data_IF_606867001049
#
_entry.id   IF_606867001049
#
_cell.length_a   1.000
_cell.length_b   1.000
_cell.length_c   1.000
_cell.angle_alpha   90.00
_cell.angle_beta   90.00
_cell.angle_gamma   90.00
#
_symmetry.space_group_name_H-M   'P 1'
#
loop_
_entity.id
_entity.type
_entity.pdbx_description
1 polymer ?
#
# COMPACT_ATOMS: atom_id res chain seq x y z
N UNK A 1 50.26 -2.61 -21.68
CA UNK A 1 48.72 -2.24 -22.01
C UNK A 1 48.18 -2.86 -20.88
N UNK A 2 47.77 -2.32 -19.43
CA UNK A 2 46.98 -3.17 -18.28
C UNK A 2 45.47 -2.77 -18.46
N UNK A 3 44.50 -3.29 -19.07
CA UNK A 3 43.27 -3.14 -18.99
C UNK A 3 43.00 -2.82 -17.14
N UNK A 4 42.67 -1.58 -17.39
CA UNK A 4 41.97 -1.71 -16.10
C UNK A 4 40.67 -1.76 -15.59
N UNK A 5 40.10 -3.08 -15.47
CA UNK A 5 38.75 -3.65 -14.73
C UNK A 5 38.24 -2.45 -13.87
N UNK A 6 37.25 -1.93 -14.30
CA UNK A 6 36.25 -0.84 -14.14
C UNK A 6 35.08 -1.59 -13.00
N UNK A 7 35.98 -1.67 -11.88
CA UNK A 7 34.47 -2.06 -11.10
C UNK A 7 32.97 -1.57 -11.41
N UNK A 8 32.60 -1.88 -12.22
CA UNK A 8 31.30 -1.36 -12.60
C UNK A 8 30.11 -1.66 -11.49
N UNK A 9 29.66 -0.89 -10.40
CA UNK A 9 28.78 -1.35 -9.72
C UNK A 9 27.93 -1.88 -10.32
N UNK A 10 27.21 -3.05 -9.73
CA UNK A 10 26.12 -4.09 -10.50
C UNK A 10 24.80 -3.47 -10.00
N UNK A 11 23.38 -3.24 -10.32
CA UNK A 11 22.66 -2.61 -9.98
C UNK A 11 21.97 -4.60 -9.88
N UNK A 12 20.99 -5.23 -8.99
CA UNK A 12 20.37 -5.79 -9.35
C UNK A 12 18.56 -5.73 -9.05
N UNK A 13 18.42 -4.40 -8.65
CA UNK A 13 17.08 -3.74 -8.99
C UNK A 13 17.21 -2.46 -8.99
N UNK A 14 15.92 -1.52 -8.99
CA UNK A 14 15.57 -0.69 -9.05
C UNK A 14 14.67 0.12 -8.57
N UNK A 15 14.03 1.10 -7.83
CA UNK A 15 12.99 1.49 -7.39
C UNK A 15 12.53 2.43 -7.26
N UNK A 16 11.51 3.08 -6.98
CA UNK A 16 10.83 4.64 -6.61
C UNK A 16 10.30 4.67 -4.99
N UNK A 17 11.15 5.18 -4.54
CA UNK A 17 10.54 5.18 -2.95
C UNK A 17 9.45 7.08 -2.87
N UNK A 18 8.79 7.31 -2.01
CA UNK A 18 8.36 8.41 -1.88
C UNK A 18 7.81 8.75 -0.64
N UNK A 19 8.07 10.05 -0.33
CA UNK A 19 8.34 10.91 1.22
C UNK A 19 7.26 12.07 1.24
N UNK A 20 6.65 11.82 2.56
CA UNK A 20 5.88 12.50 3.08
C UNK A 20 6.88 13.60 4.06
N UNK A 21 6.78 14.22 2.80
CA UNK A 21 8.12 15.63 3.46
C UNK A 21 6.86 16.77 2.84
N UNK A 22 7.20 18.48 3.16
CA UNK A 22 7.11 19.16 2.25
C UNK A 22 8.37 19.62 1.66
N UNK A 23 9.58 19.27 2.18
CA UNK A 23 11.10 19.10 1.37
C UNK A 23 10.86 17.93 0.94
N UNK A 24 10.54 17.00 0.83
CA UNK A 24 10.75 15.18 0.25
C UNK A 24 10.10 15.22 -1.46
N UNK A 25 10.13 14.11 -1.48
CA UNK A 25 9.82 13.89 -3.17
C UNK A 25 9.69 12.31 -3.22
N UNK A 26 9.71 12.03 -4.40
CA UNK A 26 10.07 10.73 -4.79
C UNK A 26 11.38 10.70 -5.63
N UNK A 27 12.09 9.23 -4.69
CA UNK A 27 13.35 9.55 -5.14
C UNK A 27 13.47 7.42 -5.89
N UNK A 28 14.26 7.81 -6.57
CA UNK A 28 14.92 6.81 -7.56
C UNK A 28 16.35 5.90 -6.93
N UNK A 29 15.84 4.76 -6.10
CA UNK A 29 17.02 4.22 -5.87
C UNK A 29 17.25 2.98 -6.21
N UNK A 30 18.59 2.42 -6.76
CA UNK A 30 18.74 1.23 -6.86
C UNK A 30 19.62 -0.17 -5.39
N UNK A 31 19.30 -1.27 -6.07
CA UNK A 31 19.90 -1.94 -4.60
C UNK A 31 21.38 -2.51 -5.82
N UNK A 32 22.72 -2.69 -5.18
CA UNK A 32 23.82 -3.31 -5.26
C UNK A 32 23.71 -4.88 -5.45
N UNK A 33 24.93 -5.38 -5.84
CA UNK A 33 25.11 -7.04 -5.40
C UNK A 33 25.49 -7.20 -4.40
N UNK A 34 26.08 -6.62 -3.70
CA UNK A 34 26.62 -5.77 -2.38
C UNK A 34 25.82 -5.75 -1.57
N UNK A 35 24.25 -5.41 -1.82
CA UNK A 35 23.38 -4.94 -0.97
C UNK A 35 23.18 -3.39 -0.12
N UNK A 36 23.97 -3.04 -1.38
CA UNK A 36 24.02 -1.17 -0.72
C UNK A 36 23.19 -0.37 -1.67
N UNK A 37 22.60 0.52 -0.82
CA UNK A 37 21.31 1.25 -1.50
C UNK A 37 22.33 2.79 -1.93
N UNK A 38 21.97 2.77 -3.22
CA UNK A 38 22.28 3.84 -4.32
C UNK A 38 21.05 4.83 -4.75
N UNK A 39 21.41 6.14 -4.02
CA UNK A 39 20.47 7.45 -4.43
C UNK A 39 20.56 7.60 -5.85
N UNK A 40 19.92 7.18 -6.76
CA UNK A 40 20.17 7.81 -8.15
C UNK A 40 19.40 9.22 -8.81
N UNK A 41 18.41 9.61 -8.23
CA UNK A 41 17.76 10.85 -8.48
C UNK A 41 16.89 10.83 -7.59
N UNK A 42 16.28 12.09 -7.81
CA UNK A 42 15.05 12.87 -6.84
C UNK A 42 13.79 13.93 -7.55
N UNK A 43 12.78 13.79 -7.61
CA UNK A 43 11.90 14.13 -8.08
C UNK A 43 11.22 14.65 -6.70
N UNK A 44 11.28 16.22 -7.02
CA UNK A 44 10.96 17.37 -5.96
C UNK A 44 9.40 17.11 -6.13
N UNK A 45 8.47 16.53 -5.14
CA UNK A 45 7.12 16.70 -5.19
C UNK A 45 6.74 16.71 -3.52
N UNK A 46 6.11 17.70 -2.43
CA UNK A 46 5.98 17.57 -1.11
C UNK A 46 4.76 16.59 -0.74
N UNK A 47 5.06 15.97 -0.05
CA UNK A 47 3.71 15.12 0.83
C UNK A 47 3.21 14.13 -0.15
N UNK A 48 4.08 13.22 -0.75
CA UNK A 48 4.02 12.39 -1.93
C UNK A 48 2.82 11.34 -0.89
N UNK A 49 2.02 10.71 -0.70
CA UNK A 49 1.50 9.65 -0.17
C UNK A 49 1.59 8.42 -0.76
N UNK A 50 0.88 8.33 -1.91
CA UNK A 50 1.08 7.04 -2.92
C UNK A 50 1.71 7.31 -4.04
N UNK A 51 2.63 6.30 -4.60
CA UNK A 51 2.67 6.04 -6.24
C UNK A 51 2.63 4.54 -6.84
N UNK A 52 2.89 4.66 -8.13
CA UNK A 52 2.20 3.57 -9.28
C UNK A 52 3.41 3.66 -10.08
N UNK A 53 3.49 2.27 -10.43
CA UNK A 53 4.25 2.54 -12.50
C UNK A 53 3.11 1.99 -13.40
N UNK A 54 2.80 2.96 -14.37
CA UNK A 54 1.80 2.44 -15.51
C UNK A 54 2.93 2.36 -16.62
N UNK A 55 3.65 1.41 -16.96
CA UNK A 55 4.71 0.96 -18.04
C UNK A 55 5.64 2.36 -18.08
N UNK A 56 5.97 2.81 -18.62
CA UNK A 56 7.28 3.85 -18.57
C UNK A 56 6.98 4.96 -17.69
N UNK A 57 5.84 4.93 -16.78
CA UNK A 57 5.01 6.37 -16.40
C UNK A 57 5.28 6.14 -14.85
N UNK A 58 5.78 6.68 -14.27
CA UNK A 58 5.87 7.29 -12.38
C UNK A 58 4.63 8.05 -12.34
N UNK A 59 3.81 7.53 -11.65
CA UNK A 59 2.42 7.98 -11.16
C UNK A 59 2.20 8.17 -9.69
N UNK A 60 2.01 9.45 -9.11
CA UNK A 60 1.66 10.18 -8.30
C UNK A 60 0.50 11.05 -7.25
N UNK A 61 0.18 10.52 -6.29
CA UNK A 61 -0.87 11.60 -5.24
C UNK A 61 0.05 12.07 -4.37
N UNK A 62 0.13 13.22 -4.00
CA UNK A 62 0.46 13.87 -2.94
C UNK A 62 -0.46 14.99 -2.11
N UNK A 63 -0.50 15.42 -0.97
CA UNK A 63 -1.38 16.34 -0.60
C UNK A 63 -0.59 18.07 -0.41
N UNK A 64 -1.45 18.36 -0.84
CA UNK A 64 -0.99 20.13 -0.91
C UNK A 64 -2.52 21.11 -0.31
N UNK A 65 -2.42 21.23 0.79
CA UNK A 65 -3.44 22.13 1.60
C UNK A 65 -4.00 23.30 0.98
N UNK A 66 -2.36 23.98 0.66
CA UNK A 66 -3.13 25.55 -0.10
C UNK A 66 -3.80 25.11 -1.44
N UNK A 67 -3.41 24.47 -2.25
CA UNK A 67 -3.92 24.72 -3.62
C UNK A 67 -4.89 23.24 -3.91
N UNK A 68 -5.18 22.53 -3.14
CA UNK A 68 -5.86 20.80 -3.16
C UNK A 68 -4.70 19.81 -3.48
N UNK A 69 -5.12 18.73 -3.13
CA UNK A 69 -4.56 17.44 -3.02
C UNK A 69 -4.31 17.56 -4.29
N UNK A 70 -3.33 16.52 -4.76
CA UNK A 70 -3.20 16.65 -6.94
C UNK A 70 -2.82 15.04 -6.81
N UNK A 71 -2.53 14.76 -8.37
CA UNK A 71 -1.79 13.63 -8.82
C UNK A 71 -1.17 14.26 -9.86
N UNK A 72 -0.25 13.45 -10.33
CA UNK A 72 0.55 13.97 -11.48
C UNK A 72 1.19 12.97 -11.97
N UNK A 73 1.77 12.42 -12.96
CA UNK A 73 2.54 12.05 -14.01
C UNK A 73 3.74 12.61 -14.21
N UNK A 74 4.84 10.96 -14.36
CA UNK A 74 6.30 11.37 -14.87
C UNK A 74 6.86 10.39 -15.66
N UNK A 75 7.41 10.61 -16.77
CA UNK A 75 8.55 9.59 -17.12
C UNK A 75 9.66 9.12 -16.21
N UNK A 76 10.22 7.53 -16.29
CA UNK A 76 10.88 7.09 -14.99
C UNK A 76 12.37 8.09 -15.18
N UNK A 77 12.81 9.11 -16.16
CA UNK A 77 13.82 9.93 -15.76
C UNK A 77 13.23 11.25 -15.01
N UNK A 78 12.35 11.35 -14.65
CA UNK A 78 11.65 12.23 -13.63
C UNK A 78 10.91 13.67 -14.65
N UNK A 79 11.01 13.41 -15.46
CA UNK A 79 10.48 14.38 -16.41
C UNK A 79 8.75 14.66 -16.32
N UNK A 80 8.08 15.61 -15.76
CA UNK A 80 6.50 15.55 -15.63
C UNK A 80 6.02 15.52 -16.79
N UNK A 81 4.91 14.79 -17.32
CA UNK A 81 4.01 14.45 -18.16
C UNK A 81 2.17 15.36 -17.94
N UNK A 82 1.87 15.91 -18.82
CA UNK A 82 0.94 16.54 -18.83
C UNK A 82 0.65 17.78 -17.50
N UNK A 83 -0.44 17.63 -16.91
CA UNK A 83 -0.78 18.98 -16.13
C UNK A 83 -1.19 17.95 -14.57
N UNK A 84 -1.57 18.65 -13.93
CA UNK A 84 -1.70 18.00 -12.10
C UNK A 84 -3.35 18.00 -12.40
N UNK A 85 -3.55 16.93 -11.91
CA UNK A 85 -4.87 16.56 -11.91
C UNK A 85 -5.53 17.10 -10.41
N UNK A 86 -6.27 17.63 -10.08
CA UNK A 86 -6.79 17.77 -8.54
C UNK A 86 -7.73 16.99 -8.06
N UNK A 87 -7.96 15.93 -6.81
CA UNK A 87 -8.30 15.34 -6.33
C UNK A 87 -10.31 16.06 -5.91
N UNK A 88 -10.77 15.42 -5.87
CA UNK A 88 -11.97 16.20 -5.18
C UNK A 88 -12.86 16.30 -3.70
N UNK A 89 -11.94 15.42 -2.87
CA UNK A 89 -11.29 14.90 -1.71
C UNK A 89 -10.80 15.67 -0.71
N UNK A 90 -10.69 15.62 0.16
CA UNK A 90 -9.61 15.85 1.18
C UNK A 90 -8.86 14.59 2.00
N UNK A 91 -7.02 15.18 2.01
CA UNK A 91 -6.51 13.90 2.25
C UNK A 91 -6.41 13.07 1.42
N UNK A 92 -6.03 12.82 0.21
CA UNK A 92 -5.77 12.01 -0.69
C UNK A 92 -4.60 11.33 -0.40
N UNK A 93 -4.62 9.57 -0.20
CA UNK A 93 -3.95 8.90 0.68
C UNK A 93 -3.66 7.35 -0.57
N UNK A 94 -4.74 6.98 -1.62
CA UNK A 94 -4.30 5.90 -2.08
C UNK A 94 -4.76 6.54 -3.80
N UNK A 95 -4.51 5.88 -4.84
CA UNK A 95 -5.06 5.60 -6.23
C UNK A 95 -5.00 4.72 -6.78
N UNK A 96 -5.93 4.37 -7.94
CA UNK A 96 -5.71 3.25 -8.58
C UNK A 96 -5.75 3.82 -10.39
N UNK A 97 -5.37 2.74 -11.45
CA UNK A 97 -5.18 3.44 -12.49
C UNK A 97 -5.56 2.70 -13.27
N UNK A 98 -6.50 2.90 -14.40
CA UNK A 98 -6.13 1.75 -16.14
C UNK A 98 -6.52 2.67 -16.74
N UNK A 99 -5.77 2.90 -18.05
CA UNK A 99 -4.98 3.47 -19.07
C UNK A 99 -5.91 4.86 -18.56
N UNK A 100 -6.57 5.98 -19.07
CA UNK A 100 -6.37 7.27 -18.94
C UNK A 100 -7.29 7.04 -17.72
N UNK A 101 -8.47 6.18 -17.08
CA UNK A 101 -8.93 6.32 -15.75
C UNK A 101 -8.26 6.30 -14.50
N UNK A 102 -8.58 7.45 -13.90
CA UNK A 102 -7.69 7.41 -12.20
C UNK A 102 -8.91 7.24 -11.33
N UNK A 103 -8.79 6.49 -10.55
CA UNK A 103 -10.07 6.58 -8.82
C UNK A 103 -8.81 7.21 -7.91
N UNK A 104 -9.37 7.73 -6.75
CA UNK A 104 -8.90 8.35 -6.00
C UNK A 104 -9.49 7.66 -4.68
N UNK A 105 -8.84 7.80 -3.36
CA UNK A 105 -9.68 7.51 -2.31
C UNK A 105 -8.95 8.63 -1.65
N UNK A 106 -9.77 9.24 -0.44
CA UNK A 106 -9.61 10.34 0.22
C UNK A 106 -9.90 10.86 1.59
N UNK A 107 -9.02 10.21 2.70
CA UNK A 107 -9.07 9.54 4.00
C UNK A 107 -10.15 10.44 5.02
N UNK A 108 -9.72 12.07 4.62
CA UNK A 108 -10.78 12.80 5.71
C UNK A 108 -11.78 13.12 5.53
N UNK A 109 -12.72 13.20 4.41
CA UNK A 109 -13.92 13.28 3.77
C UNK A 109 -14.33 11.65 3.73
N UNK A 110 -13.67 10.96 3.44
CA UNK A 110 -14.46 9.26 2.81
C UNK A 110 -14.80 9.42 1.23
N UNK A 111 -13.84 10.36 0.30
CA UNK A 111 -14.34 10.74 -0.61
C UNK A 111 -13.60 9.51 -1.85
N UNK A 112 -14.80 9.13 -2.45
CA UNK A 112 -13.93 8.16 -3.91
C UNK A 112 -14.58 8.93 -4.93
N UNK A 113 -13.15 9.53 -5.93
CA UNK A 113 -13.47 9.92 -7.28
C UNK A 113 -12.52 9.80 -8.17
N UNK A 114 -13.31 9.60 -9.37
CA UNK A 114 -12.49 9.31 -10.85
C UNK A 114 -11.77 10.64 -11.29
N UNK A 115 -11.04 10.53 -11.88
CA UNK A 115 -10.23 11.45 -12.42
C UNK A 115 -11.21 12.52 -14.22
N UNK A 116 -11.39 13.59 -14.16
CA UNK A 116 -12.68 14.23 -14.88
C UNK A 116 -14.43 13.55 -14.54
N UNK A 117 -13.94 12.89 -13.74
CA UNK A 117 -15.60 12.45 -13.97
C UNK A 117 -16.20 12.58 -12.11
N UNK A 118 -17.21 11.37 -11.79
CA UNK A 118 -18.31 11.52 -10.37
C UNK A 118 -17.02 11.57 -9.29
N UNK A 119 -17.41 12.29 -8.31
CA UNK A 119 -16.98 12.45 -6.87
C UNK A 119 -18.23 12.26 -5.53
N UNK A 120 -17.85 11.43 -4.50
CA UNK A 120 -19.07 11.77 -3.83
C UNK A 120 -18.16 11.18 -2.25
N UNK A 121 -18.78 11.24 -1.03
CA UNK A 121 -18.94 10.79 0.05
C UNK A 121 -19.01 9.52 0.04
N UNK A 122 -18.70 8.21 0.56
CA UNK A 122 -18.93 7.29 1.08
C UNK A 122 -19.85 7.45 2.57
N UNK A 123 -21.53 6.69 2.49
CA UNK A 123 -21.65 7.08 3.32
C UNK A 123 -22.34 5.68 3.76
N UNK A 124 -22.42 5.82 4.95
CA UNK A 124 -23.32 4.36 5.53
C UNK A 124 -23.08 4.42 7.34
N UNK A 125 -23.37 3.67 8.09
CA UNK A 125 -23.34 2.97 9.57
C UNK A 125 -21.56 3.19 9.59
N UNK A 126 -21.27 3.88 10.38
CA UNK A 126 -19.74 3.81 10.74
C UNK A 126 -19.43 2.72 11.92
N UNK A 127 -18.16 2.53 11.82
CA UNK A 127 -17.80 1.12 13.03
C UNK A 127 -18.03 1.63 14.47
N UNK A 128 -18.03 0.94 15.83
CA UNK A 128 -18.02 1.54 16.91
C UNK A 128 -16.92 2.38 17.66
N UNK A 129 -15.76 2.23 16.94
CA UNK A 129 -14.55 3.08 17.57
C UNK A 129 -14.65 4.33 16.93
N UNK A 130 -15.08 5.29 18.00
CA UNK A 130 -15.50 6.88 18.19
C UNK A 130 -14.83 8.00 17.38
N UNK A 131 -13.58 7.51 17.82
CA UNK A 131 -12.02 7.94 17.91
C UNK A 131 -11.73 8.11 16.55
N UNK A 132 -12.02 7.45 15.49
CA UNK A 132 -11.37 6.66 14.20
C UNK A 132 -12.27 6.50 13.30
N UNK A 133 -13.36 5.99 13.38
CA UNK A 133 -15.37 6.02 12.82
C UNK A 133 -15.96 6.94 13.17
N UNK A 134 -15.59 8.16 13.25
CA UNK A 134 -16.69 8.86 13.02
C UNK A 134 -17.15 9.62 12.02
N UNK A 135 -16.91 8.95 10.86
CA UNK A 135 -17.71 9.14 9.07
C UNK A 135 -16.84 8.20 8.58
N UNK A 136 -17.25 8.22 7.25
CA UNK A 136 -16.30 7.01 6.04
C UNK A 136 -15.02 7.94 5.83
N UNK A 137 -14.22 6.34 5.48
CA UNK A 137 -12.76 7.06 5.42
C UNK A 137 -12.18 5.79 4.70
N UNK A 138 -12.37 6.70 3.05
CA UNK A 138 -11.78 5.72 2.20
C UNK A 138 -10.07 5.88 2.35
N UNK A 139 -9.79 4.53 2.16
CA UNK A 139 -8.53 4.68 2.66
C UNK A 139 -7.60 3.77 1.18
N UNK A 140 -8.07 3.13 0.83
CA UNK A 140 -7.21 2.46 -0.45
C UNK A 140 -8.79 2.29 -1.62
N UNK A 141 -8.30 2.54 -2.94
CA UNK A 141 -8.94 2.05 -4.26
C UNK A 141 -8.45 1.05 -4.99
N UNK A 142 -8.87 -0.12 -5.35
CA UNK A 142 -8.28 -0.97 -6.32
C UNK A 142 -8.98 -1.39 -7.30
N UNK A 143 -8.41 -1.74 -8.67
CA UNK A 143 -9.35 -2.41 -9.65
C UNK A 143 -9.87 -3.90 -9.60
N UNK A 144 -10.86 -4.44 -9.94
CA UNK A 144 -10.84 -5.85 -9.81
C UNK A 144 -10.30 -6.59 -10.92
N UNK A 145 -9.89 -7.87 -11.04
CA UNK A 145 -8.79 -8.33 -11.98
C UNK A 145 -9.52 -8.94 -13.01
N UNK A 146 -10.85 -8.35 -13.51
CA UNK A 146 -11.27 -8.41 -14.67
C UNK A 146 -11.80 -7.32 -15.30
N UNK A 147 -10.89 -6.30 -14.34
CA UNK A 147 -11.41 -4.72 -15.23
C UNK A 147 -12.56 -3.94 -14.72
N UNK A 148 -13.95 -4.37 -14.41
CA UNK A 148 -14.93 -4.05 -14.45
C UNK A 148 -15.30 -3.04 -13.23
N UNK A 149 -14.65 -3.75 -12.45
CA UNK A 149 -15.23 -2.92 -11.05
C UNK A 149 -13.86 -1.98 -10.35
N UNK A 150 -14.47 -1.20 -9.57
CA UNK A 150 -13.63 -0.45 -8.80
C UNK A 150 -13.45 -0.74 -7.41
N UNK A 151 -13.14 -0.93 -6.35
CA UNK A 151 -13.20 -1.42 -4.94
C UNK A 151 -12.70 0.15 -4.04
N UNK A 152 -13.35 -0.11 -2.92
CA UNK A 152 -12.67 1.12 -2.27
C UNK A 152 -12.79 0.69 -0.88
N UNK A 153 -11.87 0.34 -0.10
CA UNK A 153 -11.78 0.23 1.47
C UNK A 153 -12.21 1.44 2.35
N UNK A 154 -12.87 0.50 3.21
CA UNK A 154 -13.31 2.24 3.84
C UNK A 154 -13.10 1.43 5.40
N UNK A 155 -12.43 2.63 5.79
CA UNK A 155 -11.97 2.10 7.39
C UNK A 155 -12.97 2.93 8.38
N UNK A 156 -13.96 3.70 7.77
CA UNK A 156 -14.60 4.46 8.98
C UNK A 156 -15.94 3.58 9.17
N UNK A 157 -16.26 2.73 8.11
CA UNK A 157 -17.57 2.14 7.67
C UNK A 157 -17.59 0.37 7.75
N UNK A 158 -16.10 0.38 8.03
CA UNK A 158 -15.56 -1.18 8.48
C UNK A 158 -16.22 -1.92 7.14
N UNK A 159 -15.96 -1.65 5.91
CA UNK A 159 -16.28 -2.18 4.79
C UNK A 159 -15.66 -2.08 3.77
N UNK A 160 -15.63 -3.29 2.65
CA UNK A 160 -15.32 -2.98 1.19
C UNK A 160 -16.45 -2.54 0.16
N UNK A 161 -16.50 -1.54 -0.64
CA UNK A 161 -17.48 -1.47 -1.31
C UNK A 161 -17.37 -1.66 -2.61
N UNK A 162 -18.21 -2.21 -3.53
CA UNK A 162 -17.74 -2.40 -5.06
C UNK A 162 -18.69 -1.06 -5.82
N UNK A 163 -17.78 -0.38 -7.05
CA UNK A 163 -18.05 0.08 -7.66
C UNK A 163 -18.15 -0.40 -9.18
N UNK A 164 -19.27 0.37 -10.48
CA UNK A 164 -18.98 0.36 -11.86
C UNK A 164 -17.88 1.21 -12.25
N UNK A 165 -17.14 1.28 -13.14
CA UNK A 165 -16.50 1.85 -13.82
C UNK A 165 -16.54 3.81 -13.75
N UNK A 166 -17.64 4.02 -13.41
CA UNK A 166 -18.71 4.87 -13.42
C UNK A 166 -19.01 5.57 -11.86
N UNK A 167 -18.18 5.00 -10.78
CA UNK A 167 -18.77 5.06 -9.54
C UNK A 167 -20.03 4.61 -8.97
N UNK A 168 -20.85 3.93 -9.91
CA UNK A 168 -22.11 3.81 -9.35
C UNK A 168 -21.89 2.74 -8.21
N UNK A 169 -22.56 2.39 -7.47
CA UNK A 169 -22.32 1.27 -6.14
C UNK A 169 -23.26 -0.11 -6.53
N UNK A 170 -22.34 -1.11 -6.50
CA UNK A 170 -22.66 -2.44 -7.25
C UNK A 170 -22.64 -3.01 -5.65
N UNK A 171 -22.40 -3.28 -4.83
CA UNK A 171 -22.43 -4.26 -4.20
C UNK A 171 -21.23 -3.29 -2.60
N UNK A 172 -21.68 -3.79 -1.06
CA UNK A 172 -20.66 -3.59 -0.18
C UNK A 172 -20.70 -5.14 0.59
N UNK A 173 -19.51 -5.30 0.83
CA UNK A 173 -19.14 -6.49 2.49
C UNK A 173 -18.63 -5.35 3.59
N UNK A 174 -19.32 -6.11 4.69
CA UNK A 174 -18.50 -5.64 5.73
C UNK A 174 -17.39 -6.48 6.23
N UNK A 175 -16.59 -6.00 7.27
CA UNK A 175 -15.83 -6.56 8.07
C UNK A 175 -16.64 -6.58 9.84
N UNK A 176 -16.13 -7.44 10.74
CA UNK A 176 -16.24 -7.19 11.91
C UNK A 176 -16.43 -5.96 12.61
N UNK A 177 -17.43 -5.27 13.31
CA UNK A 177 -17.56 -3.51 13.69
C UNK A 177 -16.06 -3.49 14.21
N UNK A 178 -15.47 -2.23 14.05
CA UNK A 178 -14.64 -1.79 14.86
C UNK A 178 -13.03 -1.96 14.17
N UNK A 179 -13.03 -3.50 12.96
CA UNK A 179 -11.92 -3.65 12.48
C UNK A 179 -11.04 -2.08 11.58
N UNK A 180 -11.88 -1.37 10.57
CA UNK A 180 -11.38 -0.25 10.06
C UNK A 180 -10.90 -1.06 8.90
N UNK A 181 -11.32 -1.17 7.66
CA UNK A 181 -10.65 -2.20 6.25
C UNK A 181 -9.98 -0.55 6.33
N UNK A 182 -8.58 -1.16 5.72
CA UNK A 182 -7.78 -0.32 5.33
C UNK A 182 -7.05 -0.24 3.44
N UNK A 183 -6.17 -1.76 3.17
CA UNK A 183 -5.99 -2.00 1.93
C UNK A 183 -6.44 -3.45 1.57
N UNK A 184 -6.19 -3.87 0.17
CA UNK A 184 -6.79 -5.24 0.12
C UNK A 184 -6.06 -5.94 -0.99
N UNK A 185 -5.36 -7.13 -0.95
CA UNK A 185 -5.09 -7.55 -2.18
C UNK A 185 -5.90 -8.77 -2.47
N UNK A 186 -5.76 -8.69 -3.94
CA UNK A 186 -6.70 -9.98 -4.90
C UNK A 186 -5.52 -11.44 -5.10
N UNK A 187 -6.30 -12.49 -4.40
CA UNK A 187 -5.72 -13.82 -4.54
C UNK A 187 -5.11 -13.86 -6.09
N UNK A 188 -4.15 -14.58 -6.48
CA UNK A 188 -3.64 -14.92 -8.25
C UNK A 188 -4.60 -15.37 -8.50
N UNK A 189 -5.49 -16.17 -8.65
CA UNK A 189 -6.26 -16.55 -9.44
C UNK A 189 -7.89 -15.84 -9.61
N UNK A 190 -7.79 -14.39 -8.59
CA UNK A 190 -8.60 -13.23 -8.71
C UNK A 190 -10.02 -13.93 -7.85
N UNK A 191 -9.98 -15.18 -7.08
CA UNK A 191 -11.31 -15.59 -6.48
C UNK A 191 -11.68 -15.40 -5.33
N UNK A 192 -10.57 -14.57 -4.67
CA UNK A 192 -10.36 -13.79 -3.01
C UNK A 192 -9.98 -12.96 -3.05
N UNK A 193 -10.48 -11.90 -2.06
CA UNK A 193 -10.07 -11.05 -1.63
C UNK A 193 -9.54 -10.80 -0.04
N UNK A 194 -8.08 -10.40 -0.12
CA UNK A 194 -7.61 -10.20 1.41
C UNK A 194 -7.46 -8.70 2.07
N UNK A 195 -8.40 -8.20 2.66
CA UNK A 195 -8.43 -6.85 3.10
C UNK A 195 -7.86 -6.63 4.34
N UNK A 196 -6.43 -6.05 5.01
CA UNK A 196 -5.79 -5.46 6.24
C UNK A 196 -6.66 -4.78 6.83
N UNK A 197 -7.25 -4.86 8.06
CA UNK A 197 -7.83 -4.08 9.11
C UNK A 197 -6.72 -2.99 9.93
N UNK A 198 -7.04 -1.68 10.01
CA UNK A 198 -5.90 -1.02 10.77
C UNK A 198 -6.21 -1.01 12.30
N UNK A 199 -7.32 -0.58 11.99
CA UNK A 199 -7.96 -0.91 13.70
C UNK A 199 -7.57 -2.33 14.69
N UNK A 200 -8.20 -3.60 14.17
CA UNK A 200 -7.79 -4.69 14.30
C UNK A 200 -6.76 -5.58 14.19
N UNK A 201 -5.66 -4.95 13.47
CA UNK A 201 -4.78 -5.96 13.01
C UNK A 201 -5.34 -7.04 12.85
N UNK A 202 -5.78 -6.97 11.79
CA UNK A 202 -6.88 -8.59 10.74
C UNK A 202 -6.54 -8.91 9.48
N UNK A 203 -6.41 -9.93 9.12
CA UNK A 203 -6.69 -9.93 7.69
C UNK A 203 -8.25 -10.80 7.53
N UNK A 204 -8.81 -9.63 7.30
CA UNK A 204 -10.47 -10.68 6.66
C UNK A 204 -10.12 -10.93 5.12
N UNK A 205 -11.27 -12.22 4.88
CA UNK A 205 -10.95 -13.06 3.64
C UNK A 205 -12.61 -13.12 3.16
N UNK A 206 -12.69 -12.47 1.65
CA UNK A 206 -13.90 -12.70 0.97
C UNK A 206 -13.48 -13.71 -0.37
N UNK A 207 -14.76 -14.19 -0.48
CA UNK A 207 -15.00 -14.64 -1.97
C UNK A 207 -15.29 -13.44 -3.25
N UNK A 208 -14.72 -13.84 -4.07
CA UNK A 208 -15.32 -12.90 -5.15
C UNK A 208 -15.72 -13.39 -6.07
N UNK A 209 -17.27 -12.60 -6.43
CA UNK A 209 -17.82 -13.47 -7.91
C UNK A 209 -18.51 -12.08 -8.24
N UNK A 210 -18.32 -11.74 -9.48
CA UNK A 210 -18.84 -10.58 -10.27
C UNK A 210 -19.18 -9.54 -9.84
N UNK A 211 -18.53 -8.78 -8.92
CA UNK A 211 -18.98 -7.42 -8.62
C UNK A 211 -19.42 -7.61 -7.16
N UNK A 212 -19.10 -8.89 -6.77
CA UNK A 212 -19.65 -9.20 -5.19
C UNK A 212 -19.11 -9.70 -4.40
N UNK A 213 -18.47 -8.97 -2.54
CA UNK A 213 -17.82 -9.74 -1.68
C UNK A 213 -18.49 -10.37 -1.08
N UNK A 214 -18.33 -11.53 -0.71
CA UNK A 214 -18.89 -12.49 0.31
C UNK A 214 -17.66 -12.66 1.73
N UNK A 215 -18.02 -11.93 2.59
CA UNK A 215 -17.35 -12.02 4.17
C UNK A 215 -17.15 -14.04 4.40
N UNK A 216 -15.95 -14.33 4.83
CA UNK A 216 -15.49 -15.45 4.95
C UNK A 216 -15.27 -15.76 6.39
N UNK A 217 -14.14 -14.69 6.80
CA UNK A 217 -13.43 -15.09 7.53
C UNK A 217 -12.23 -14.24 8.28
N UNK A 218 -12.29 -14.06 9.24
CA UNK A 218 -11.31 -13.06 9.74
C UNK A 218 -10.13 -14.01 10.55
N UNK A 219 -8.82 -13.30 10.17
CA UNK A 219 -7.32 -14.32 10.87
C UNK A 219 -6.62 -12.91 11.58
N UNK A 220 -6.34 -13.57 12.72
CA UNK A 220 -5.22 -12.36 13.64
C UNK A 220 -4.30 -12.40 13.09
N UNK A 221 -3.18 -11.10 13.24
CA UNK A 221 -1.80 -10.81 12.88
C UNK A 221 -1.16 -10.69 14.02
N UNK A 222 -1.55 -10.62 15.62
CA UNK A 222 -1.11 -10.77 16.57
C UNK A 222 -1.02 -11.71 17.95
N UNK A 223 -0.22 -11.97 18.62
CA UNK A 223 -0.79 -13.20 19.18
C UNK A 223 -1.51 -12.96 20.58
N UNK A 224 -2.26 -11.54 20.75
CA UNK A 224 -3.36 -11.08 21.95
C UNK A 224 -4.41 -10.92 20.53
N UNK A 225 -5.33 -11.03 21.58
CA UNK A 225 -6.41 -10.12 20.94
C UNK A 225 -6.58 -9.08 21.05
N UNK A 226 -5.18 -8.18 21.54
CA UNK A 226 -5.01 -6.77 21.41
C UNK A 226 -5.27 -6.08 19.97
N UNK A 227 -5.96 -4.85 19.77
CA UNK A 227 -6.05 -4.07 18.66
C UNK A 227 -4.41 -3.73 18.51
N UNK A 228 -4.42 -3.42 17.06
CA UNK A 228 -3.03 -2.61 16.50
C UNK A 228 -3.46 -1.70 15.44
N UNK A 229 -2.57 -1.62 14.54
CA UNK A 229 -2.47 -0.44 13.84
C UNK A 229 -1.85 -1.43 12.34
N UNK A 230 -3.12 -2.29 12.02
CA UNK A 230 -2.28 -3.37 10.65
C UNK A 230 -2.43 -1.77 9.53
N UNK A 231 -1.48 -2.17 8.59
CA UNK A 231 -1.25 -0.88 7.40
C UNK A 231 -1.23 -1.49 6.05
N UNK A 232 0.02 -2.10 5.57
CA UNK A 232 0.43 -2.74 4.47
C UNK A 232 0.11 -4.60 4.15
N UNK A 233 -0.68 -4.73 3.11
CA UNK A 233 -0.88 -6.11 2.71
C UNK A 233 -0.02 -6.21 1.26
N UNK A 234 0.47 -7.06 1.14
CA UNK A 234 0.85 -7.55 -0.25
C UNK A 234 1.15 -9.26 -0.30
N UNK A 235 0.80 -9.95 -1.53
CA UNK A 235 0.96 -10.88 -2.28
C UNK A 235 2.13 -11.45 -2.73
N UNK A 236 3.05 -12.22 -2.67
CA UNK A 236 3.82 -12.85 -3.71
C UNK A 236 3.25 -13.25 -5.01
N UNK A 237 4.20 -12.59 -5.62
CA UNK A 237 3.61 -13.28 -7.45
C UNK A 237 3.68 -14.79 -7.55
N UNK A 238 4.19 -15.39 -7.03
CA UNK A 238 3.29 -16.96 -7.10
C UNK A 238 2.25 -17.09 -6.20
N UNK A 239 1.42 -16.05 -5.99
CA UNK A 239 0.69 -16.34 -4.85
C UNK A 239 0.27 -17.25 -3.48
N UNK A 240 1.91 -17.68 -3.21
CA UNK A 240 1.70 -18.54 -2.19
C UNK A 240 2.08 -18.24 -0.30
N UNK A 241 2.44 -17.05 -0.92
CA UNK A 241 2.79 -16.12 0.24
C UNK A 241 2.34 -14.47 0.76
N UNK A 242 1.69 -14.25 1.32
CA UNK A 242 1.04 -12.87 1.89
C UNK A 242 1.99 -11.85 3.21
N UNK A 243 2.14 -11.37 3.15
CA UNK A 243 2.88 -10.29 4.00
C UNK A 243 2.05 -9.36 4.37
N UNK A 244 2.19 -8.83 6.04
CA UNK A 244 0.73 -8.15 5.85
C UNK A 244 2.04 -7.52 7.24
N UNK A 245 1.31 -5.47 7.42
CA UNK A 245 2.18 -4.91 8.48
C UNK A 245 1.49 -4.78 9.37
N UNK A 246 2.25 -4.51 10.90
CA UNK A 246 1.61 -4.00 12.09
C UNK A 246 2.60 -2.63 12.42
N UNK A 247 1.49 -1.62 12.86
CA UNK A 247 2.55 0.05 13.27
C UNK A 247 1.98 -0.48 14.73
N UNK A 248 3.61 -0.39 15.74
CA UNK A 248 3.26 -0.41 16.91
C UNK A 248 2.26 0.82 17.38
N UNK A 249 1.62 0.03 18.15
CA UNK A 249 0.44 0.98 18.99
C UNK A 249 0.69 0.82 20.51
N UNK A 250 0.97 2.13 21.43
CA UNK A 250 1.19 2.26 21.97
C UNK A 250 0.47 2.14 23.57
N UNK A 251 -0.94 2.35 23.13
CA UNK A 251 -2.21 2.18 23.60
C UNK A 251 -2.41 0.54 23.70
N UNK A 252 -1.93 -0.13 23.39
CA UNK A 252 -2.34 -1.61 23.20
C UNK A 252 -1.07 -2.15 23.34
N UNK A 253 -0.18 -2.21 23.62
CA UNK A 253 1.28 -2.54 23.78
C UNK A 253 1.67 -3.50 22.73
N UNK A 254 1.09 -3.08 21.26
CA UNK A 254 1.58 -3.97 20.29
C UNK A 254 3.43 -3.08 19.64
N UNK A 255 3.74 -4.43 18.76
CA UNK A 255 5.26 -3.68 17.98
C UNK A 255 5.20 -3.78 16.88
N UNK A 256 6.05 -2.97 15.99
CA UNK A 256 6.32 -2.73 14.85
C UNK A 256 6.88 -4.34 14.29
N UNK A 257 5.68 -5.27 13.25
CA UNK A 257 5.92 -6.43 12.83
C UNK A 257 5.75 -6.11 11.07
N UNK A 258 6.14 -7.22 11.02
CA UNK A 258 5.79 -8.27 9.29
C UNK A 258 4.96 -9.43 9.77
N UNK A 259 4.21 -9.38 9.81
CA UNK A 259 3.03 -10.89 9.87
C UNK A 259 3.33 -11.59 7.99
N UNK A 260 4.34 -12.90 8.54
CA UNK A 260 3.83 -13.66 7.17
C UNK A 260 3.16 -15.05 7.06
N UNK A 261 2.02 -14.96 6.00
CA UNK A 261 1.15 -16.24 6.04
C UNK A 261 1.33 -16.90 4.56
N UNK A 262 1.49 -17.95 4.98
CA UNK A 262 0.93 -19.20 3.86
C UNK A 262 -0.37 -18.87 3.12
N UNK A 263 -0.52 -18.62 1.57
CA UNK A 263 -1.88 -19.00 1.18
C UNK A 263 -1.61 -20.42 0.64
N UNK A 264 -3.57 -20.81 1.17
CA UNK A 264 -3.98 -22.00 0.80
C UNK A 264 -5.38 -21.59 0.55
N UNK A 265 -6.13 -23.01 1.02
CA UNK A 265 -7.68 -23.17 1.19
C UNK A 265 -7.90 -21.88 2.39
N UNK A 266 -7.19 -21.52 3.38
CA UNK A 266 -7.26 -20.63 4.15
C UNK A 266 -6.21 -19.75 4.52
N UNK A 267 -5.99 -19.36 5.09
CA UNK A 267 -4.34 -18.18 5.31
C UNK A 267 -4.00 -18.77 6.52
N UNK A 268 -2.59 -19.50 6.52
CA UNK A 268 -1.71 -19.93 7.94
C UNK A 268 -0.40 -19.21 8.40
N UNK A 269 -0.94 -18.29 9.75
CA UNK A 269 0.66 -17.50 10.25
C UNK A 269 1.46 -18.38 10.22
N UNK A 270 2.50 -17.86 9.27
CA UNK A 270 3.64 -18.84 9.61
C UNK A 270 4.68 -18.52 10.86
N UNK A 271 4.99 -16.75 10.15
CA UNK A 271 5.60 -15.89 11.25
C UNK A 271 5.52 -14.76 11.54
N UNK A 272 5.83 -13.82 12.52
CA UNK A 272 5.92 -12.47 12.75
C UNK A 272 7.42 -12.36 12.78
N UNK A 273 7.75 -11.22 12.66
CA UNK A 273 9.33 -10.63 12.61
C UNK A 273 9.07 -8.68 13.07
N UNK A 274 10.49 -8.49 13.33
CA UNK A 274 10.50 -6.91 13.67
C UNK A 274 10.18 -6.33 12.13
N UNK A 275 9.43 -5.25 12.23
CA UNK A 275 10.09 -4.38 10.96
C UNK A 275 11.33 -3.83 11.16
N UNK A 276 12.43 -3.43 12.12
CA UNK A 276 13.37 -2.95 12.34
C UNK A 276 13.21 -1.62 11.96
N UNK A 277 12.20 -1.35 12.71
CA UNK A 277 12.08 -0.03 12.49
C UNK A 277 10.90 0.64 12.90
N UNK A 278 10.76 1.91 13.34
CA UNK A 278 9.46 2.54 13.51
C UNK A 278 8.50 2.99 12.83
N UNK A 279 6.82 2.30 12.82
CA UNK A 279 5.86 2.69 11.65
C UNK A 279 6.10 2.08 10.72
N UNK A 280 6.26 0.91 10.60
CA UNK A 280 6.11 -0.37 9.07
C UNK A 280 4.49 0.27 7.92
N UNK A 281 4.35 1.60 7.32
CA UNK A 281 3.46 1.87 6.86
C UNK A 281 3.01 1.36 5.58
N UNK A 282 4.53 1.02 5.10
CA UNK A 282 4.12 0.03 3.49
C UNK A 282 4.87 -0.98 3.93
N UNK A 283 5.27 -2.07 2.67
CA UNK A 283 6.28 -3.50 2.67
C UNK A 283 5.79 -3.42 1.24
N UNK A 284 6.69 -3.65 0.44
CA UNK A 284 7.37 -4.02 -1.46
C UNK A 284 8.01 -4.74 -1.21
N UNK A 285 7.85 -5.96 -1.98
CA UNK A 285 8.84 -7.09 -2.81
C UNK A 285 9.16 -6.75 -4.04
N UNK A 286 10.76 -6.49 -3.60
CA UNK A 286 11.58 -6.02 -4.73
C UNK A 286 12.76 -7.52 -5.42
N UNK A 287 13.34 -6.79 -6.42
CA UNK A 287 13.99 -7.79 -7.51
C UNK A 287 13.50 -9.29 -7.83
N UNK A 288 12.42 -8.84 -8.21
CA UNK A 288 11.47 -10.37 -8.42
C UNK A 288 11.13 -10.85 -7.12
N UNK A 289 10.96 -10.25 -6.14
CA UNK A 289 10.31 -11.27 -4.65
C UNK A 289 11.39 -12.23 -4.05
N UNK A 290 12.51 -11.52 -4.30
CA UNK A 290 14.11 -12.26 -3.88
C UNK A 290 14.32 -11.46 -2.52
N UNK A 291 14.27 -9.90 -2.62
CA UNK A 291 14.18 -9.07 -1.19
C UNK A 291 12.53 -8.38 -1.09
N UNK A 292 12.43 -8.13 0.24
CA UNK A 292 11.95 -6.93 0.88
C UNK A 292 12.23 -5.70 1.19
N UNK A 293 11.53 -4.72 1.18
CA UNK A 293 11.67 -3.68 1.91
C UNK A 293 10.39 -2.69 2.95
N UNK A 294 10.63 -2.77 4.07
CA UNK A 294 9.59 -2.18 4.82
C UNK A 294 9.95 -0.55 5.11
N UNK A 295 9.05 0.18 5.04
CA UNK A 295 8.91 1.79 4.83
C UNK A 295 8.49 2.10 6.32
N UNK A 296 9.55 2.35 7.14
CA UNK A 296 9.53 2.68 8.57
C UNK A 296 9.26 4.42 8.77
N UNK A 297 8.26 5.08 8.54
CA UNK A 297 7.61 6.14 8.05
C UNK A 297 8.06 6.69 9.10
N UNK A 298 7.82 7.10 10.48
CA UNK A 298 8.27 7.52 11.94
C UNK A 298 9.79 7.03 12.32
N UNK A 299 10.49 6.01 11.68
CA UNK A 299 11.77 5.61 12.11
C UNK A 299 12.79 6.55 10.99
N UNK A 300 11.91 6.48 9.97
CA UNK A 300 12.97 7.35 8.57
C UNK A 300 13.60 6.21 8.45
N UNK A 301 13.49 5.41 8.01
CA UNK A 301 14.56 4.45 7.54
C UNK A 301 13.47 3.25 6.22
N UNK A 302 14.28 2.67 5.78
CA UNK A 302 13.85 1.27 4.77
C UNK A 302 14.42 0.69 5.85
N UNK A 303 13.96 -0.69 5.78
CA UNK A 303 14.72 -2.30 6.40
C UNK A 303 14.57 -3.36 5.36
N UNK A 304 15.70 -3.67 4.69
CA UNK A 304 15.45 -5.06 3.92
C UNK A 304 15.60 -5.85 3.99
N UNK A 305 15.24 -6.70 3.66
CA UNK A 305 15.05 -8.35 4.01
C UNK A 305 15.10 -9.44 2.92
N UNK A 306 15.57 -10.27 3.08
CA UNK A 306 16.05 -11.62 2.25
C UNK A 306 14.71 -12.32 2.23
N UNK A 307 14.31 -12.54 1.36
CA UNK A 307 12.81 -13.82 1.01
C UNK A 307 13.85 -14.90 0.88
N UNK A 308 13.48 -16.33 1.75
CA UNK A 308 13.39 -17.71 1.78
C UNK A 308 12.71 -18.51 0.75
N UNK A 309 13.09 -19.05 0.25
CA UNK A 309 12.59 -20.11 -0.48
C UNK A 309 10.79 -20.56 -0.31
N UNK A 310 10.53 -20.27 1.03
CA UNK A 310 9.66 -21.24 2.05
C UNK A 310 8.79 -19.51 2.35
N UNK A 311 9.30 -18.60 1.96
CA UNK A 311 8.94 -16.91 2.20
C UNK A 311 9.26 -16.39 3.48
N UNK A 312 10.42 -16.70 4.57
CA UNK A 312 10.59 -16.52 5.80
C UNK A 312 11.29 -15.53 5.03
N UNK A 313 11.39 -14.21 5.94
CA UNK A 313 11.86 -13.44 6.16
C UNK A 313 13.13 -12.92 7.19
N UNK A 314 14.00 -12.69 6.20
CA UNK A 314 15.47 -12.40 7.30
C UNK A 314 15.53 -10.93 7.50
N UNK A 315 16.28 -10.46 8.27
CA UNK A 315 16.68 -8.85 8.44
C UNK A 315 18.09 -9.18 7.69
N UNK A 316 18.47 -8.17 6.83
CA UNK A 316 19.53 -7.98 6.35
C UNK A 316 20.25 -6.45 7.08
N UNK A 317 19.72 -5.28 6.59
CA UNK A 317 20.17 -3.95 7.30
C UNK A 317 18.70 -2.56 7.08
N UNK A 318 19.04 -1.61 7.67
CA UNK A 318 18.51 -0.39 7.58
C UNK A 318 19.20 0.63 6.84
N UNK A 319 18.20 1.28 5.96
CA UNK A 319 19.07 2.27 5.37
C UNK A 319 18.05 3.54 5.79
N UNK A 320 18.55 5.22 5.94
CA UNK A 320 18.03 5.91 6.84
C UNK A 320 17.73 6.49 5.79
N UNK A 321 16.27 6.65 5.23
CA UNK A 321 15.34 7.57 4.12
C UNK A 321 14.39 8.09 5.09
N UNK A 322 13.93 9.74 4.59
CA UNK A 322 13.72 10.60 5.30
C UNK A 322 11.75 10.26 4.88
N UNK A 323 11.18 10.32 5.79
CA UNK A 323 9.62 9.29 6.14
C UNK A 323 9.11 8.67 5.16
N UNK A 324 9.54 7.54 4.92
CA UNK A 324 9.08 6.65 3.78
C UNK A 324 7.58 6.13 4.03
N UNK A 325 6.89 6.29 2.70
CA UNK A 325 5.55 6.17 2.16
C UNK A 325 5.20 4.86 1.57
N UNK A 326 6.07 4.88 0.07
CA UNK A 326 5.61 3.72 -0.62
C UNK A 326 6.67 3.89 -1.55
N UNK A 327 6.12 2.27 -1.91
CA UNK A 327 7.85 1.75 -2.61
C UNK A 327 7.28 0.82 -3.63
N UNK A 328 8.01 1.16 -4.78
CA UNK A 328 7.70 0.32 -6.31
C UNK A 328 8.83 0.26 -6.95
N UNK A 329 8.58 -1.38 -7.19
CA UNK A 329 9.93 -1.30 -8.27
C UNK A 329 9.98 -1.03 -9.48
N UNK A 330 11.04 -1.25 -10.33
CA UNK A 330 11.16 -0.89 -11.80
C UNK A 330 11.23 -1.63 -12.52
N UNK A 331 10.27 -2.52 -13.61
CA UNK A 331 10.17 -3.55 -13.60
C UNK A 331 11.05 -3.87 -15.19
#
# INVERSE_FOLDING_TARGET
MSEKDGDYMKYICEFFSASDRTDGGIYRMALTDTLDFIRISKIALPNVQWIELDGDRLCAAYRDKQNGDGYVEFSLDGKRLGDIIRTKGENVCHFCKDGSDVYFANYDDGCVSKSGGKAFIQSGETGPMKARQTTAHAHECIISPDKRYVLACDLGLDAVIVYDRELNEISRAKVLPGQGVRHAVFSKDGTKLYAITELGSTIASFSWNDGRLTYEKTYDMLQSSGRGDGAEIVLSDDGRHLYATNRANREFGTDNLICHFTVGEELSLVSRVSSVGDHPRHFALICGGKYALSSNTFGNSLSLFKIKDDGELWFIKTEPFPTPMCIKEIL
#
